data_IF_390415740014
#
_entry.id   IF_390415740014
#
_cell.length_a   1.000
_cell.length_b   1.000
_cell.length_c   1.000
_cell.angle_alpha   90.00
_cell.angle_beta   90.00
_cell.angle_gamma   90.00
#
_symmetry.space_group_name_H-M   'P 1'
#
loop_
_entity.id
_entity.type
_entity.pdbx_description
1 polymer ?
#
# COMPACT_ATOMS: atom_id res chain seq x y z
N UNK A 1 33.77 -12.31 30.10
CA UNK A 1 32.13 -12.13 30.08
C UNK A 1 31.66 -11.00 29.45
N UNK A 2 32.42 -9.49 29.26
CA UNK A 2 31.41 -8.18 28.88
C UNK A 2 31.25 -8.77 27.57
N UNK A 3 31.76 -9.41 26.35
CA UNK A 3 31.35 -9.71 24.92
C UNK A 3 30.29 -10.50 25.06
N UNK A 4 30.15 -11.28 25.65
CA UNK A 4 28.86 -12.18 26.08
C UNK A 4 27.04 -11.73 25.66
N UNK A 5 27.34 -10.70 26.85
CA UNK A 5 26.38 -9.62 27.05
C UNK A 5 26.27 -8.67 25.81
N UNK A 6 27.10 -8.10 25.33
CA UNK A 6 27.05 -7.33 24.07
C UNK A 6 26.15 -8.09 22.69
N UNK A 7 26.58 -9.36 22.29
CA UNK A 7 26.18 -9.86 21.65
C UNK A 7 24.74 -10.75 21.98
N UNK A 8 24.00 -10.64 22.77
CA UNK A 8 22.95 -11.19 23.16
C UNK A 8 21.85 -9.58 22.94
N UNK A 9 22.36 -8.75 24.12
CA UNK A 9 21.82 -7.27 23.49
C UNK A 9 21.55 -6.80 21.81
N UNK A 10 22.80 -7.35 21.30
CA UNK A 10 22.47 -7.13 20.11
C UNK A 10 21.15 -7.75 19.44
N UNK A 11 20.82 -8.92 20.01
CA UNK A 11 20.33 -9.96 18.93
C UNK A 11 18.84 -9.85 19.30
N UNK A 12 18.57 -8.78 20.80
CA UNK A 12 17.37 -8.67 21.18
C UNK A 12 16.72 -6.71 20.60
N UNK A 13 17.31 -6.23 20.56
CA UNK A 13 17.42 -4.77 19.78
C UNK A 13 17.19 -4.86 17.83
N UNK A 14 17.95 -6.24 17.37
CA UNK A 14 18.02 -6.45 15.95
C UNK A 14 16.35 -6.86 16.09
N UNK A 15 16.03 -8.31 16.64
CA UNK A 15 14.63 -8.72 16.85
C UNK A 15 13.29 -7.62 17.48
N UNK A 16 13.53 -7.10 18.00
CA UNK A 16 12.69 -5.83 17.99
C UNK A 16 12.46 -4.61 17.11
N UNK A 17 14.02 -4.24 16.30
CA UNK A 17 14.16 -3.42 15.10
C UNK A 17 13.34 -4.47 14.08
N UNK A 18 13.42 -5.09 14.43
CA UNK A 18 12.69 -6.54 12.76
C UNK A 18 11.22 -6.55 13.21
N UNK A 19 10.72 -6.49 14.32
CA UNK A 19 9.22 -6.48 14.29
C UNK A 19 8.66 -5.32 13.87
N UNK A 20 9.08 -4.17 14.42
CA UNK A 20 8.86 -2.98 13.98
C UNK A 20 8.58 -2.76 12.66
N UNK A 21 9.69 -3.30 11.79
CA UNK A 21 9.44 -3.43 10.72
C UNK A 21 9.13 -4.08 10.07
N UNK A 22 8.67 -4.94 10.15
CA UNK A 22 7.32 -6.19 9.74
C UNK A 22 5.40 -5.15 10.07
N UNK A 23 5.86 -4.56 10.81
CA UNK A 23 4.56 -4.12 11.21
C UNK A 23 4.24 -3.62 10.51
N UNK A 24 5.69 -2.26 9.79
CA UNK A 24 5.30 -1.06 8.73
C UNK A 24 5.31 -1.43 7.44
N UNK A 25 5.49 -3.42 7.43
CA UNK A 25 5.61 -3.68 6.01
C UNK A 25 4.07 -3.79 5.24
N UNK A 26 2.92 -4.17 6.39
CA UNK A 26 2.07 -4.11 5.71
C UNK A 26 0.84 -3.61 4.78
N UNK A 27 1.40 -2.37 5.33
CA UNK A 27 0.77 -0.80 4.99
C UNK A 27 0.15 -0.37 3.45
N UNK A 28 -0.03 -1.37 2.45
CA UNK A 28 -0.22 -0.81 1.21
C UNK A 28 -0.99 -2.21 0.91
N UNK A 29 -2.46 -1.79 1.11
CA UNK A 29 -3.21 -2.70 0.49
C UNK A 29 -3.49 -3.03 -1.24
N UNK A 30 -2.15 -2.64 -1.89
CA UNK A 30 -2.11 -3.01 -3.37
C UNK A 30 -2.13 -4.64 -3.37
N UNK A 31 -3.26 -4.94 -3.70
CA UNK A 31 -3.70 -6.45 -3.15
C UNK A 31 -2.95 -7.82 -4.29
N UNK A 32 -2.13 -7.37 -4.81
CA UNK A 32 -1.75 -8.30 -5.63
C UNK A 32 0.10 -8.98 -5.63
N UNK A 33 0.57 -8.42 -4.46
CA UNK A 33 2.02 -9.14 -4.45
C UNK A 33 1.49 -10.08 -2.80
N UNK A 34 1.91 -11.79 -3.00
CA UNK A 34 2.10 -12.15 -2.17
C UNK A 34 2.65 -11.92 -1.36
N UNK A 35 2.09 -11.52 0.08
CA UNK A 35 3.05 -11.12 1.69
C UNK A 35 4.25 -12.00 2.25
N UNK A 36 4.15 -12.94 1.10
CA UNK A 36 5.52 -14.18 1.52
C UNK A 36 6.08 -14.93 0.31
N UNK A 37 6.59 -13.84 -0.25
CA UNK A 37 8.09 -13.87 -0.61
C UNK A 37 9.02 -14.38 0.28
N UNK A 38 9.50 -15.41 0.52
CA UNK A 38 10.35 -15.90 1.57
C UNK A 38 11.88 -15.20 0.96
N UNK A 39 12.25 -14.13 1.28
CA UNK A 39 13.58 -13.89 0.65
C UNK A 39 14.72 -14.31 1.55
N UNK A 40 14.51 -15.27 2.74
CA UNK A 40 15.38 -15.72 3.32
C UNK A 40 16.01 -16.92 2.72
N UNK A 41 14.97 -17.73 1.50
CA UNK A 41 15.54 -18.67 0.54
C UNK A 41 15.73 -18.48 -0.55
N UNK A 42 16.26 -17.43 -1.02
CA UNK A 42 16.26 -16.61 -2.49
C UNK A 42 17.59 -16.80 -2.98
N UNK A 43 18.29 -17.11 -3.94
CA UNK A 43 19.46 -16.87 -4.10
C UNK A 43 19.80 -15.69 -4.41
N UNK A 44 20.90 -15.49 -3.95
CA UNK A 44 21.56 -14.25 -5.01
C UNK A 44 21.08 -13.40 -5.75
N UNK A 45 21.16 -14.13 -6.96
CA UNK A 45 20.65 -13.68 -8.10
C UNK A 45 18.97 -13.06 -7.99
N UNK A 46 18.26 -14.59 -7.36
CA UNK A 46 16.48 -13.88 -7.00
C UNK A 46 16.90 -12.62 -6.28
N UNK A 47 17.87 -12.75 -5.31
CA UNK A 47 17.35 -11.12 -4.45
C UNK A 47 17.91 -9.94 -5.10
N UNK A 48 18.96 -10.10 -6.15
CA UNK A 48 19.16 -9.31 -6.78
C UNK A 48 17.73 -8.45 -8.44
N UNK A 49 17.43 -9.69 -8.60
CA UNK A 49 16.42 -9.35 -9.05
C UNK A 49 14.96 -8.83 -8.67
N UNK A 50 14.95 -9.23 -7.39
CA UNK A 50 13.65 -8.84 -6.89
C UNK A 50 13.76 -7.49 -6.45
N UNK A 51 15.22 -7.09 -6.35
CA UNK A 51 15.63 -5.94 -5.75
C UNK A 51 15.17 -4.71 -7.15
N UNK A 52 15.66 -5.36 -8.22
CA UNK A 52 14.88 -4.34 -9.08
C UNK A 52 13.47 -4.61 -9.69
N UNK A 53 12.47 -5.52 -9.64
CA UNK A 53 11.61 -5.44 -9.61
C UNK A 53 10.17 -5.30 -8.18
N UNK A 54 11.30 -5.10 -7.11
CA UNK A 54 10.49 -4.65 -5.81
C UNK A 54 9.16 -3.64 -6.08
N UNK A 55 7.78 -3.92 -5.99
CA UNK A 55 7.09 -2.57 -5.92
C UNK A 55 7.55 -1.67 -4.48
N UNK A 56 8.57 -0.41 -4.90
CA UNK A 56 8.40 0.73 -4.15
C UNK A 56 7.31 0.98 -3.19
N UNK A 57 7.47 0.79 -1.90
CA UNK A 57 6.45 0.96 -1.19
C UNK A 57 6.72 2.40 -0.44
N UNK A 58 6.09 3.54 -1.11
CA UNK A 58 6.44 4.75 -0.62
C UNK A 58 5.49 5.33 0.17
N UNK A 59 5.69 5.67 1.69
CA UNK A 59 5.33 6.78 2.73
C UNK A 59 4.66 7.70 2.37
N UNK A 60 3.23 8.04 2.08
CA UNK A 60 2.87 9.70 1.58
C UNK A 60 3.78 10.78 2.59
N UNK A 61 4.26 11.13 2.39
CA UNK A 61 4.42 12.46 3.13
C UNK A 61 4.01 13.52 3.69
N UNK A 62 2.34 13.31 3.50
CA UNK A 62 1.20 14.49 3.30
C UNK A 62 0.40 12.99 4.58
N UNK A 63 -0.63 13.76 5.64
CA UNK A 63 -1.66 12.91 6.17
C UNK A 63 -3.13 13.96 6.16
N UNK A 64 -4.13 13.45 6.84
CA UNK A 64 -5.62 14.28 6.91
C UNK A 64 -5.63 14.43 5.59
N UNK A 65 -6.17 15.69 5.61
CA UNK A 65 -7.13 15.91 4.51
C UNK A 65 -6.09 16.57 3.00
N UNK A 66 -4.87 16.84 3.42
CA UNK A 66 -3.88 17.20 2.39
C UNK A 66 -3.57 15.82 1.25
N UNK A 67 -3.30 14.92 2.01
CA UNK A 67 -3.44 13.50 1.87
C UNK A 67 -4.84 12.84 0.53
N UNK A 68 -5.91 13.30 1.32
CA UNK A 68 -7.13 12.80 0.41
C UNK A 68 -7.11 13.80 -1.40
N UNK A 69 -6.72 15.06 -0.67
CA UNK A 69 -6.75 15.91 -2.29
C UNK A 69 -5.13 15.45 -2.93
N UNK A 70 -4.87 15.01 -2.53
CA UNK A 70 -3.51 14.36 -3.86
C UNK A 70 -3.89 13.53 -4.48
N UNK A 71 -4.16 13.70 -5.93
CA UNK A 71 -4.52 12.86 -7.10
C UNK A 71 -3.58 11.89 -6.90
N UNK A 72 -2.10 11.65 -6.54
CA UNK A 72 -1.03 11.20 -6.61
C UNK A 72 -1.02 9.55 -5.54
N UNK A 73 -1.36 10.19 -4.33
CA UNK A 73 -1.55 9.55 -3.04
C UNK A 73 -2.90 8.95 -2.18
N UNK A 74 -3.93 9.40 -2.95
CA UNK A 74 -5.66 9.05 -2.54
C UNK A 74 -5.67 7.52 -3.53
N UNK A 75 -6.07 6.74 -2.08
CA UNK A 75 -7.16 5.74 -2.96
C UNK A 75 -9.04 5.06 -2.87
N UNK A 76 -9.01 6.86 -2.24
CA UNK A 76 -10.53 6.95 -2.39
C UNK A 76 -10.57 5.82 -1.02
N UNK A 77 -11.93 4.88 -1.40
CA UNK A 77 -12.81 3.77 -0.50
C UNK A 77 -11.40 2.87 -0.12
N UNK A 78 -10.58 2.37 -0.84
CA UNK A 78 -9.19 1.48 -0.61
C UNK A 78 -8.76 1.87 0.57
N UNK A 79 -8.91 2.87 0.94
CA UNK A 79 -7.89 2.81 2.46
C UNK A 79 -8.31 2.00 3.78
N UNK A 80 -7.67 1.07 3.98
CA UNK A 80 -8.28 0.10 4.94
C UNK A 80 -8.40 0.81 6.23
N UNK A 81 -8.55 0.40 7.77
CA UNK A 81 -8.79 0.76 8.54
C UNK A 81 -7.77 1.06 9.43
N UNK A 82 -6.89 0.36 9.48
CA UNK A 82 -5.62 1.00 9.85
C UNK A 82 -4.59 2.22 9.06
N UNK A 83 -4.87 1.87 7.65
CA UNK A 83 -4.47 2.94 6.86
C UNK A 83 -4.93 4.83 7.07
N UNK A 84 -6.22 4.39 7.12
CA UNK A 84 -7.39 5.45 7.91
C UNK A 84 -6.79 6.09 9.25
N UNK A 85 -6.47 5.27 9.95
CA UNK A 85 -6.09 5.98 11.42
C UNK A 85 -5.04 6.36 11.47
N UNK A 86 -4.02 5.88 11.10
CA UNK A 86 -2.28 5.95 10.77
C UNK A 86 -2.09 7.31 9.90
N UNK A 87 -3.02 7.07 8.40
CA UNK A 87 -2.83 8.16 7.88
C UNK A 87 -3.79 9.48 8.42
N UNK A 88 -4.41 9.68 9.56
CA UNK A 88 -5.59 10.37 10.10
C UNK A 88 -6.91 10.88 9.52
N UNK A 89 -7.14 10.53 8.76
CA UNK A 89 -8.34 10.19 7.56
C UNK A 89 -9.65 9.87 8.03
N UNK A 90 -9.36 9.02 9.31
CA UNK A 90 -10.48 8.34 9.50
C UNK A 90 -11.57 9.15 10.36
N UNK A 91 -12.60 9.33 9.91
CA UNK A 91 -13.96 10.33 9.87
C UNK A 91 -13.91 11.12 8.83
N UNK A 92 -12.85 11.43 7.95
CA UNK A 92 -12.97 12.09 6.70
C UNK A 92 -13.30 11.23 5.59
N UNK A 93 -13.74 10.14 5.31
CA UNK A 93 -13.95 9.22 4.81
C UNK A 93 -15.30 7.95 4.99
N UNK A 94 -16.27 8.38 3.67
CA UNK A 94 -17.70 7.58 4.62
C UNK A 94 -16.86 6.24 5.12
N UNK A 95 -17.84 5.51 6.05
CA UNK A 95 -17.65 4.13 6.88
C UNK A 95 -17.34 3.26 6.37
N UNK A 96 -17.75 3.25 4.77
CA UNK A 96 -17.67 1.89 4.29
C UNK A 96 -16.56 1.82 3.32
N UNK A 97 -16.34 0.63 3.19
CA UNK A 97 -14.67 0.24 2.60
C UNK A 97 -14.68 -0.15 1.35
N UNK A 98 -13.88 -0.15 0.16
CA UNK A 98 -13.97 -1.18 -1.06
C UNK A 98 -12.29 -1.37 -1.56
N UNK A 99 -12.26 -2.51 -2.27
CA UNK A 99 -10.99 -2.74 -2.38
C UNK A 99 -10.83 -2.14 -4.16
N UNK A 100 -9.01 -1.63 -4.26
CA UNK A 100 -8.69 -1.13 -5.43
C UNK A 100 -9.46 -1.91 -6.52
N UNK A 101 -9.70 -2.82 -6.61
CA UNK A 101 -10.09 -4.18 -7.34
C UNK A 101 -11.47 -3.55 -7.68
N UNK A 102 -12.18 -3.65 -6.52
CA UNK A 102 -13.85 -3.94 -6.20
C UNK A 102 -14.01 -2.07 -6.89
N UNK A 103 -13.64 -1.11 -7.14
CA UNK A 103 -13.32 -0.09 -7.60
C UNK A 103 -13.17 0.23 -9.11
N UNK A 104 -12.07 -0.76 -9.33
CA UNK A 104 -11.71 -0.95 -10.70
C UNK A 104 -12.89 -1.41 -11.09
N UNK A 105 -13.21 -2.16 -10.77
CA UNK A 105 -14.68 -3.34 -11.63
C UNK A 105 -15.72 -2.46 -11.73
N UNK A 106 -15.74 -1.47 -10.54
CA UNK A 106 -17.21 -0.60 -11.07
C UNK A 106 -16.87 0.59 -11.92
N UNK A 107 -15.72 1.03 -12.09
CA UNK A 107 -15.52 1.90 -13.08
C UNK A 107 -15.84 0.73 -14.45
N UNK A 108 -14.88 -0.34 -14.94
CA UNK A 108 -14.68 -0.97 -15.96
C UNK A 108 -16.47 -1.39 -16.86
N UNK A 109 -17.30 -1.77 -15.68
CA UNK A 109 -18.80 -2.35 -15.57
C UNK A 109 -19.56 -0.95 -16.17
N UNK A 110 -19.60 0.16 -15.80
CA UNK A 110 -19.75 1.49 -15.91
C UNK A 110 -19.38 1.96 -17.50
N UNK A 111 -18.33 1.65 -17.91
CA UNK A 111 -17.79 1.93 -19.01
C UNK A 111 -17.99 1.52 -19.92
N UNK A 112 -18.14 -0.68 -20.04
CA UNK A 112 -18.97 -0.92 -20.97
C UNK A 112 -20.21 -0.54 -21.29
N UNK A 113 -21.16 -0.30 -19.99
CA UNK A 113 -22.45 -0.01 -20.29
C UNK A 113 -23.05 1.56 -21.02
N UNK A 114 -21.50 2.08 -21.17
CA UNK A 114 -21.72 3.44 -22.07
C UNK A 114 -22.22 3.21 -23.42
N UNK A 115 -23.09 4.41 -23.76
CA UNK A 115 -24.09 3.80 -25.06
C UNK A 115 -23.09 4.67 -26.71
N UNK A 116 -22.06 5.26 -26.21
CA UNK A 116 -21.32 5.66 -27.37
C UNK A 116 -19.90 5.97 -26.92
N UNK A 117 -18.28 5.82 -27.46
CA UNK A 117 -17.02 6.56 -27.48
C UNK A 117 -16.71 7.42 -26.41
N UNK A 118 -17.49 8.64 -26.82
CA UNK A 118 -17.44 10.48 -26.33
C UNK A 118 -17.82 9.67 -24.91
N UNK A 119 -18.92 9.21 -24.57
CA UNK A 119 -19.43 9.04 -23.48
C UNK A 119 -18.28 8.42 -22.66
N UNK A 120 -18.03 7.17 -23.23
CA UNK A 120 -17.04 6.58 -22.39
C UNK A 120 -15.47 7.67 -22.20
N UNK A 121 -15.02 8.72 -23.21
CA UNK A 121 -13.95 9.26 -23.36
C UNK A 121 -14.07 10.56 -21.76
N UNK A 122 -15.50 10.67 -21.98
CA UNK A 122 -15.75 11.80 -20.79
C UNK A 122 -15.65 11.35 -19.29
N UNK A 123 -15.87 9.92 -19.49
CA UNK A 123 -15.84 8.96 -18.20
C UNK A 123 -14.67 8.62 -17.37
N UNK A 124 -13.79 8.49 -18.16
CA UNK A 124 -12.01 8.18 -18.62
C UNK A 124 -11.69 9.66 -18.19
N UNK A 125 -12.12 10.80 -18.67
CA UNK A 125 -11.27 11.98 -18.76
C UNK A 125 -11.38 12.23 -17.10
N UNK A 126 -13.10 12.23 -16.30
CA UNK A 126 -13.04 12.47 -15.07
C UNK A 126 -12.28 11.58 -14.15
N UNK A 127 -10.96 10.88 -14.48
CA UNK A 127 -10.15 10.09 -13.22
C UNK A 127 -9.19 10.84 -13.28
N UNK A 128 -9.08 12.11 -14.03
CA UNK A 128 -7.69 12.65 -13.44
C UNK A 128 -7.42 13.24 -12.61
N UNK A 129 -8.48 13.59 -12.00
CA UNK A 129 -8.99 14.53 -11.06
C UNK A 129 -8.33 14.11 -9.45
#
# INVERSE_FOLDING_TARGET
MIMHLLWYSNNIFSTVRRNTLHIARIFSTTSIIPDKIDVASMTDKDLELYKLYRPERVIPPMRGIDLIKSSRYSKGMAFNLYERQYLGIHGLLPPAFMTEEQQAYRIISKLREQPNDLARYIQLDGLQI
#
